data_IF_399219639887
#
_entry.id   IF_399219639887
#
_cell.length_a   1.000
_cell.length_b   1.000
_cell.length_c   1.000
_cell.angle_alpha   90.00
_cell.angle_beta   90.00
_cell.angle_gamma   90.00
#
_symmetry.space_group_name_H-M   'P 1'
#
loop_
_entity.id
_entity.type
_entity.pdbx_description
1 polymer ?
#
# COMPACT_ATOMS: atom_id res chain seq x y z
N UNK A 1 2.99 21.32 -10.27
CA UNK A 1 1.66 21.01 -9.74
C UNK A 1 1.81 19.72 -7.99
N UNK A 2 2.36 20.22 -6.89
CA UNK A 2 2.96 19.25 -5.72
C UNK A 2 1.34 18.84 -5.33
N UNK A 3 1.57 17.67 -5.43
CA UNK A 3 0.44 16.59 -4.50
C UNK A 3 0.99 16.55 -3.14
N UNK A 4 0.48 17.74 -1.83
CA UNK A 4 1.16 17.29 -0.83
C UNK A 4 0.58 15.64 -0.24
N UNK A 5 1.92 14.88 0.30
CA UNK A 5 2.06 13.89 0.79
C UNK A 5 1.07 13.48 1.90
N UNK A 6 0.50 14.33 2.27
CA UNK A 6 -0.67 13.88 3.28
C UNK A 6 -2.53 14.14 2.60
N UNK A 7 -2.28 13.97 1.18
CA UNK A 7 -3.71 14.65 0.89
C UNK A 7 -3.98 12.77 0.46
N UNK A 8 -5.45 12.61 0.87
CA UNK A 8 -6.17 11.18 0.64
C UNK A 8 -6.77 11.21 -1.36
N UNK A 9 -6.05 10.44 -1.62
CA UNK A 9 -6.39 10.13 -2.87
C UNK A 9 -8.14 9.41 -3.38
N UNK A 10 -9.21 10.22 -3.42
CA UNK A 10 -10.49 9.62 -3.37
C UNK A 10 -11.68 10.38 -4.35
N UNK A 11 -12.29 10.18 -5.05
CA UNK A 11 -12.97 10.88 -5.98
C UNK A 11 -14.19 11.37 -4.71
N UNK A 12 -14.61 10.21 -3.67
CA UNK A 12 -15.66 11.05 -3.10
C UNK A 12 -14.68 12.12 -2.15
N UNK A 13 -14.06 12.55 -2.30
CA UNK A 13 -13.35 13.94 -1.72
C UNK A 13 -12.82 15.10 -2.94
N UNK A 14 -13.46 14.40 -4.10
CA UNK A 14 -12.95 15.50 -5.27
C UNK A 14 -11.40 15.27 -5.54
N UNK A 15 -10.69 14.45 -4.82
CA UNK A 15 -9.07 14.63 -5.15
C UNK A 15 -8.72 13.91 -6.09
N UNK A 16 -9.71 12.38 -6.72
CA UNK A 16 -9.59 11.77 -7.53
C UNK A 16 -10.95 11.70 -8.90
N UNK A 17 -10.37 11.28 -9.32
CA UNK A 17 -11.67 10.66 -11.26
C UNK A 17 -12.47 9.62 -10.35
N UNK A 18 -13.41 10.51 -10.83
CA UNK A 18 -14.79 9.17 -10.31
C UNK A 18 -16.18 9.97 -10.12
N UNK A 19 -16.92 9.53 -9.42
CA UNK A 19 -18.13 9.63 -7.98
C UNK A 19 -17.70 10.65 -7.22
N UNK A 20 -18.24 12.09 -7.52
CA UNK A 20 -18.05 12.93 -6.49
C UNK A 20 -18.88 12.57 -4.99
N UNK A 21 -18.87 13.31 -4.10
CA UNK A 21 -19.89 13.48 -2.95
C UNK A 21 -21.16 13.98 -3.46
N UNK A 22 -22.38 13.31 -2.77
CA UNK A 22 -23.44 13.84 -3.09
C UNK A 22 -24.10 13.85 -1.71
N UNK A 23 -24.46 15.17 -1.23
CA UNK A 23 -24.50 15.58 0.23
C UNK A 23 -26.51 14.32 -0.08
N UNK A 24 -26.41 14.21 1.18
CA UNK A 24 -27.77 13.12 1.65
C UNK A 24 -27.57 12.03 1.37
N UNK A 25 -26.77 11.46 0.04
CA UNK A 25 -26.37 10.21 -0.07
C UNK A 25 -25.11 9.32 0.26
N UNK A 26 -23.98 10.55 0.34
CA UNK A 26 -22.70 9.69 0.53
C UNK A 26 -22.71 10.00 2.00
N UNK A 27 -21.97 9.24 2.94
CA UNK A 27 -21.74 8.58 4.49
C UNK A 27 -20.20 8.62 4.34
N UNK A 28 -19.87 9.51 5.66
CA UNK A 28 -18.58 9.16 6.17
C UNK A 28 -18.31 7.90 5.83
N UNK A 29 -19.00 6.89 6.22
CA UNK A 29 -18.89 5.64 6.45
C UNK A 29 -18.18 5.15 4.87
N UNK A 30 -19.16 5.27 3.88
CA UNK A 30 -18.61 5.01 2.85
C UNK A 30 -16.82 5.53 2.51
N UNK A 31 -16.77 6.91 2.99
CA UNK A 31 -15.42 7.00 2.58
C UNK A 31 -14.36 6.01 3.60
N UNK A 32 -14.51 5.97 4.64
CA UNK A 32 -13.91 5.02 5.42
C UNK A 32 -13.86 3.61 4.94
N UNK A 33 -14.80 2.77 4.27
CA UNK A 33 -14.68 1.60 3.34
C UNK A 33 -13.78 1.91 2.32
N UNK A 34 -13.86 2.47 1.46
CA UNK A 34 -13.12 2.98 0.63
C UNK A 34 -11.54 3.31 0.21
N UNK A 35 -11.14 3.75 2.13
CA UNK A 35 -10.07 3.61 2.18
C UNK A 35 -9.28 2.12 2.47
N UNK A 36 -10.18 1.22 3.47
CA UNK A 36 -9.72 0.45 3.44
C UNK A 36 -9.38 -0.70 2.44
N UNK A 37 -10.64 -0.47 1.45
CA UNK A 37 -10.96 -1.08 0.25
C UNK A 37 -9.62 -0.85 -1.00
N UNK A 38 -9.39 0.38 -1.09
CA UNK A 38 -8.72 0.79 -2.28
C UNK A 38 -6.86 0.92 -1.91
N UNK A 39 -7.43 1.68 -0.86
CA UNK A 39 -5.68 1.55 -0.06
C UNK A 39 -4.86 1.19 0.50
N UNK A 40 -5.66 0.35 1.82
CA UNK A 40 -5.01 -0.72 2.29
C UNK A 40 -4.87 -2.18 2.20
N UNK A 41 -4.87 -2.37 0.58
CA UNK A 41 -4.45 -3.53 -0.20
C UNK A 41 -3.59 -4.46 -0.33
N UNK A 42 -3.71 -5.86 -0.53
CA UNK A 42 -2.33 -6.85 -0.56
C UNK A 42 -1.14 -6.14 -1.70
N UNK A 43 -1.53 -5.65 -3.29
CA UNK A 43 -0.67 -5.00 -3.45
C UNK A 43 -0.69 -3.76 -3.82
N UNK A 44 -0.38 -2.95 -3.43
CA UNK A 44 -0.69 -1.82 -3.05
C UNK A 44 0.70 -0.85 -4.63
N UNK A 45 1.12 -0.82 -4.89
CA UNK A 45 2.04 -1.30 -5.86
C UNK A 45 1.61 -0.74 -7.05
N UNK A 46 0.07 -1.82 -7.64
CA UNK A 46 -0.66 -1.77 -8.85
C UNK A 46 -1.96 -1.21 -8.27
N UNK A 47 -1.87 -0.06 -7.83
CA UNK A 47 -3.07 1.05 -7.31
C UNK A 47 -2.46 2.25 -8.54
N UNK A 48 -1.23 2.45 -8.73
CA UNK A 48 -0.85 3.60 -9.65
C UNK A 48 -0.86 3.02 -10.85
N UNK A 49 -1.87 3.49 -11.65
CA UNK A 49 -1.92 3.93 -13.21
C UNK A 49 -0.94 3.21 -14.41
N UNK A 50 -0.93 2.43 -14.86
CA UNK A 50 -0.27 1.94 -15.96
C UNK A 50 0.81 0.42 -15.66
N UNK A 51 0.50 0.44 -14.30
CA UNK A 51 0.92 -1.16 -13.45
C UNK A 51 -0.02 -2.23 -13.92
N UNK A 52 0.47 -3.47 -14.28
CA UNK A 52 -0.49 -4.80 -15.27
C UNK A 52 0.53 -5.73 -13.63
N UNK A 53 -0.71 -6.38 -13.19
CA UNK A 53 -0.50 -7.61 -12.17
C UNK A 53 0.07 -8.66 -12.77
N UNK A 54 0.17 -8.36 -14.56
CA UNK A 54 0.09 -9.76 -15.43
C UNK A 54 1.54 -9.88 -15.79
N UNK A 55 1.93 -8.76 -15.50
CA UNK A 55 3.72 -8.45 -15.73
C UNK A 55 4.89 -8.77 -14.92
N UNK A 56 5.46 -10.10 -15.41
CA UNK A 56 6.75 -10.54 -14.29
C UNK A 56 7.40 -9.37 -13.49
N UNK A 57 8.29 -8.93 -14.52
CA UNK A 57 9.02 -7.13 -14.43
C UNK A 57 8.05 -6.45 -13.20
N UNK A 58 7.16 -6.30 -13.20
CA UNK A 58 6.64 -5.03 -12.31
C UNK A 58 5.70 -5.88 -11.14
N UNK A 59 5.51 -7.54 -10.99
CA UNK A 59 5.38 -8.35 -9.87
C UNK A 59 6.86 -8.66 -9.29
N UNK A 60 8.33 -8.29 -9.40
CA UNK A 60 9.29 -8.15 -9.02
C UNK A 60 9.39 -6.76 -8.14
N UNK A 61 9.16 -5.64 -8.57
CA UNK A 61 8.85 -4.27 -8.51
C UNK A 61 7.97 -4.32 -6.74
N UNK A 62 6.57 -4.66 -7.17
CA UNK A 62 6.01 -4.91 -6.53
C UNK A 62 5.70 -5.39 -4.88
N UNK A 63 7.15 -6.72 -5.13
CA UNK A 63 7.22 -6.86 -3.56
C UNK A 63 8.63 -6.72 -2.71
N UNK A 64 9.50 -5.76 -3.84
CA UNK A 64 10.08 -4.48 -3.56
C UNK A 64 9.33 -3.41 -2.79
N UNK A 65 8.57 -3.23 -3.33
CA UNK A 65 7.68 -1.95 -2.48
C UNK A 65 6.83 -2.22 -1.24
N UNK A 66 6.22 -3.57 -1.38
CA UNK A 66 5.74 -3.95 0.10
C UNK A 66 6.75 -4.08 1.05
N UNK A 67 8.05 -4.29 0.82
CA UNK A 67 8.55 -4.54 2.05
C UNK A 67 9.14 -3.30 2.69
N UNK A 68 9.16 -2.31 1.27
CA UNK A 68 9.31 -0.85 2.24
C UNK A 68 8.21 -0.15 2.99
N UNK A 69 6.55 -0.68 2.27
CA UNK A 69 5.47 -0.41 2.77
C UNK A 69 5.12 -1.46 4.44
N UNK A 70 5.84 -2.10 4.71
CA UNK A 70 5.65 -3.45 5.54
C UNK A 70 6.56 -2.32 7.07
N UNK A 71 7.94 -1.91 6.59
CA UNK A 71 8.72 -1.66 6.94
C UNK A 71 8.35 -0.10 8.03
N UNK A 72 7.73 0.82 6.50
CA UNK A 72 6.84 1.95 7.03
C UNK A 72 5.97 2.10 7.80
N UNK A 73 4.82 0.45 7.59
CA UNK A 73 4.15 0.45 8.66
C UNK A 73 4.19 -0.18 10.17
N UNK A 74 5.17 -0.99 10.22
CA UNK A 74 5.90 -1.52 11.43
C UNK A 74 6.74 0.01 11.93
N UNK A 75 7.01 0.65 11.75
CA UNK A 75 7.58 1.82 12.25
C UNK A 75 6.92 2.90 12.72
N UNK A 76 6.12 3.65 11.75
CA UNK A 76 5.59 4.47 12.30
C UNK A 76 4.10 4.16 12.72
N UNK A 77 2.85 3.10 12.10
CA UNK A 77 1.70 2.81 12.31
C UNK A 77 1.99 1.96 13.26
N UNK A 78 2.81 0.86 13.53
CA UNK A 78 2.94 0.15 14.73
C UNK A 78 3.66 0.97 16.20
N UNK A 79 5.26 0.67 15.95
CA UNK A 79 5.81 1.68 16.90
C UNK A 79 5.48 3.08 17.54
N UNK A 80 5.42 4.03 16.67
CA UNK A 80 5.05 5.04 16.29
C UNK A 80 3.56 5.25 17.24
N UNK A 81 2.62 4.53 17.15
CA UNK A 81 1.57 4.68 17.76
C UNK A 81 1.25 4.15 19.25
N UNK A 82 2.58 3.10 19.28
CA UNK A 82 2.14 2.15 20.82
C UNK A 82 3.33 3.33 21.77
N UNK A 83 4.32 3.87 20.68
CA UNK A 83 5.04 4.80 22.05
C UNK A 83 4.45 6.11 22.38
N UNK A 84 3.62 6.53 21.21
CA UNK A 84 3.17 7.80 20.85
C UNK A 84 1.78 7.92 20.80
N UNK A 85 0.52 7.05 21.47
CA UNK A 85 -0.71 7.43 20.79
C UNK A 85 -1.30 7.98 20.41
N UNK A 86 -2.26 8.52 19.62
CA UNK A 86 -2.78 9.70 19.41
C UNK A 86 -3.75 9.88 20.48
N UNK A 87 -3.70 10.77 21.25
CA UNK A 87 -4.53 11.50 22.61
C UNK A 87 -5.72 10.92 22.75
N UNK A 88 -6.49 11.28 21.18
CA UNK A 88 -8.18 10.96 21.14
C UNK A 88 -8.08 9.82 21.00
N UNK A 89 -7.41 8.54 20.69
CA UNK A 89 -7.83 7.28 20.00
C UNK A 89 -6.70 6.20 21.51
N UNK A 90 -6.29 6.99 22.38
CA UNK A 90 -5.16 6.73 22.95
C UNK A 90 -5.52 5.01 23.83
N UNK A 91 -6.63 5.04 24.17
CA UNK A 91 -7.45 3.26 25.04
C UNK A 91 -7.69 2.40 23.81
N UNK A 92 -7.71 3.23 22.72
CA UNK A 92 -8.56 2.20 21.89
C UNK A 92 -7.22 1.48 20.85
N UNK A 93 -6.51 2.39 20.74
CA UNK A 93 -4.97 2.11 20.35
C UNK A 93 -4.51 0.79 21.06
N UNK A 94 -3.79 1.29 22.60
CA UNK A 94 -3.25 0.50 23.40
C UNK A 94 -4.09 -0.71 23.38
N UNK A 95 -5.71 -0.85 23.71
CA UNK A 95 -6.11 -2.18 23.54
C UNK A 95 -6.24 -2.75 22.51
N UNK A 96 -6.22 -2.00 21.56
CA UNK A 96 -6.06 -3.10 20.09
C UNK A 96 -4.50 -3.79 19.75
N UNK A 97 -3.75 -3.06 20.54
CA UNK A 97 -2.34 -3.97 20.37
C UNK A 97 -2.29 -4.36 21.29
N UNK A 98 -2.90 -4.62 22.93
CA UNK A 98 -3.02 -5.63 23.53
C UNK A 98 -3.87 -6.66 23.17
N UNK A 99 -4.90 -6.80 22.75
CA UNK A 99 -5.90 -8.04 22.34
C UNK A 99 -5.38 -8.19 21.18
N UNK A 100 -4.53 -7.72 19.88
CA UNK A 100 -4.26 -8.29 18.69
C UNK A 100 -2.74 -8.56 18.99
N UNK A 101 -1.98 -8.76 19.97
CA UNK A 101 -0.68 -8.81 20.33
C UNK A 101 0.15 -10.37 19.29
N UNK A 102 -0.78 -11.33 19.85
CA UNK A 102 -0.08 -12.87 19.24
C UNK A 102 -0.25 -12.45 17.50
N UNK A 103 -1.77 -12.29 16.86
CA UNK A 103 -1.65 -12.02 15.61
C UNK A 103 -0.80 -10.79 14.97
N UNK A 104 -0.50 -9.93 16.08
CA UNK A 104 0.52 -9.09 14.71
C UNK A 104 1.86 -9.79 15.05
N UNK A 105 2.26 -10.55 16.53
CA UNK A 105 4.13 -10.92 16.27
C UNK A 105 3.65 -12.35 15.58
N UNK A 106 2.38 -12.86 15.20
CA UNK A 106 2.55 -14.15 14.14
C UNK A 106 2.68 -13.42 12.29
N UNK A 107 2.45 -12.16 12.31
CA UNK A 107 2.60 -11.21 10.98
C UNK A 107 3.58 -10.91 10.89
N UNK A 108 4.46 -10.72 12.09
CA UNK A 108 5.66 -10.23 11.88
C UNK A 108 6.86 -11.02 11.42
N UNK A 109 6.57 -12.70 12.11
CA UNK A 109 7.39 -13.16 12.20
C UNK A 109 7.63 -13.89 10.61
N UNK A 110 5.67 -14.21 9.91
CA UNK A 110 5.75 -14.63 8.91
C UNK A 110 6.49 -13.57 7.50
N UNK A 111 6.60 -11.73 8.19
CA UNK A 111 6.93 -11.05 6.68
C UNK A 111 8.78 -11.30 6.97
N UNK A 112 9.08 -11.49 8.07
CA UNK A 112 10.44 -11.60 8.36
C UNK A 112 11.29 -12.87 7.59
N UNK A 113 10.12 -14.29 7.70
CA UNK A 113 10.49 -15.29 7.20
C UNK A 113 10.38 -15.26 5.84
N UNK A 114 9.53 -14.61 5.46
CA UNK A 114 8.91 -14.38 3.75
C UNK A 114 10.20 -13.77 2.97
N UNK A 115 10.86 -12.31 3.26
CA UNK A 115 11.87 -11.83 3.21
C UNK A 115 13.47 -12.28 3.07
N UNK A 116 13.31 -13.67 3.93
CA UNK A 116 15.07 -14.59 4.22
C UNK A 116 14.75 -15.65 2.99
N UNK A 117 13.70 -15.83 2.84
CA UNK A 117 13.21 -16.69 1.61
C UNK A 117 13.93 -16.30 0.48
N UNK A 118 13.11 -14.84 0.40
CA UNK A 118 13.50 -13.84 -1.25
C UNK A 118 14.95 -14.06 -1.29
N UNK A 119 15.54 -13.78 -0.05
CA UNK A 119 16.93 -13.28 0.16
C UNK A 119 18.14 -14.46 -0.44
N UNK A 120 17.20 -15.57 -0.21
CA UNK A 120 18.09 -16.89 -0.45
C UNK A 120 18.04 -17.71 -1.93
N UNK A 121 16.59 -17.38 -2.40
CA UNK A 121 16.10 -17.63 -4.02
C UNK A 121 17.48 -16.32 -4.73
N UNK A 122 17.53 -15.23 -4.41
CA UNK A 122 18.64 -14.44 -5.19
C UNK A 122 19.78 -14.47 -5.22
N UNK A 123 20.60 -15.19 -3.89
CA UNK A 123 21.16 -16.02 -3.84
C UNK A 123 22.09 -17.16 -4.63
N UNK A 124 21.06 -18.14 -4.86
CA UNK A 124 21.09 -19.08 -5.88
C UNK A 124 20.54 -18.82 -7.19
N UNK A 125 20.16 -17.73 -7.67
CA UNK A 125 20.02 -17.00 -9.13
C UNK A 125 21.27 -16.44 -9.60
N UNK A 126 22.21 -16.16 -8.55
CA UNK A 126 23.39 -15.06 -8.88
C UNK A 126 24.22 -15.78 -9.02
N UNK A 127 24.64 -17.07 -8.80
CA UNK A 127 25.67 -18.14 -8.78
C UNK A 127 26.46 -18.74 -10.15
N UNK A 128 25.17 -18.54 -11.48
CA UNK A 128 26.17 -19.14 -12.86
C UNK A 128 25.55 -17.64 -13.24
N UNK A 129 27.07 -17.27 -13.95
CA UNK A 129 27.06 -16.23 -15.12
C UNK A 129 27.11 -14.88 -14.60
N UNK A 130 28.77 -14.73 -15.00
CA UNK A 130 29.11 -13.47 -14.97
C UNK A 130 28.48 -11.89 -16.00
N UNK A 131 29.15 -10.70 -15.74
CA UNK A 131 28.80 -9.72 -16.50
C UNK A 131 27.80 -8.78 -15.74
N UNK A 132 27.77 -7.50 -15.22
CA UNK A 132 27.00 -6.57 -15.01
C UNK A 132 26.39 -5.93 -15.58
N UNK A 133 25.37 -5.15 -14.55
CA UNK A 133 24.62 -4.29 -15.04
C UNK A 133 24.02 -3.46 -14.19
N UNK A 134 24.47 -3.00 -13.21
CA UNK A 134 23.91 -1.71 -11.80
C UNK A 134 22.66 -1.27 -12.32
N UNK A 135 21.70 -2.68 -11.34
CA UNK A 135 20.51 -2.25 -10.57
C UNK A 135 20.30 -0.34 -10.48
N UNK A 136 20.14 0.45 -11.40
CA UNK A 136 19.73 1.44 -10.85
C UNK A 136 18.40 1.88 -9.92
N UNK A 137 19.12 1.92 -8.26
CA UNK A 137 17.49 2.06 -7.91
C UNK A 137 16.71 3.06 -8.48
N UNK A 138 15.25 2.78 -8.31
CA UNK A 138 14.25 3.28 -9.27
C UNK A 138 14.25 5.14 -8.52
N UNK A 139 14.25 5.76 -8.91
CA UNK A 139 14.20 7.10 -8.61
C UNK A 139 12.82 6.98 -7.43
N UNK A 140 13.10 8.00 -6.49
CA UNK A 140 12.40 8.95 -5.55
C UNK A 140 11.02 9.35 -6.50
N UNK A 141 10.48 8.70 -6.93
CA UNK A 141 9.64 9.38 -7.95
C UNK A 141 8.32 9.36 -6.70
N UNK A 142 8.23 10.31 -6.02
CA UNK A 142 6.65 11.03 -5.50
C UNK A 142 5.62 10.42 -6.18
N UNK A 143 5.01 9.92 -5.39
CA UNK A 143 3.86 9.75 -5.61
C UNK A 143 3.11 10.58 -7.19
N UNK A 144 2.51 10.52 -8.07
CA UNK A 144 2.69 11.67 -9.02
C UNK A 144 0.96 10.96 -9.52
N UNK A 145 -0.21 12.25 -8.89
CA UNK A 145 -1.67 11.79 -8.98
C UNK A 145 -2.09 12.20 -10.76
N UNK A 146 -1.30 12.65 -11.30
CA UNK A 146 -1.37 13.24 -12.49
C UNK A 146 -1.70 12.50 -13.73
N UNK A 147 -1.64 11.01 -13.30
CA UNK A 147 -1.42 9.96 -14.61
C UNK A 147 -2.85 8.64 -14.16
N UNK A 148 -3.53 9.22 -13.55
CA UNK A 148 -5.16 8.27 -13.64
C UNK A 148 -6.15 8.66 -14.39
N UNK A 149 -5.85 8.34 -15.79
CA UNK A 149 -6.67 8.95 -16.78
C UNK A 149 -7.06 7.50 -17.08
N UNK A 150 -7.74 6.70 -17.03
CA UNK A 150 -8.32 6.23 -18.11
C UNK A 150 -8.46 5.00 -17.06
N UNK A 151 -10.02 4.29 -16.94
CA UNK A 151 -10.98 3.01 -16.85
C UNK A 151 -11.23 3.12 -15.31
N UNK A 152 -12.78 3.64 -15.07
CA UNK A 152 -12.59 3.10 -13.91
C UNK A 152 -14.75 3.28 -14.57
N UNK A 153 -14.70 2.32 -15.23
CA UNK A 153 -16.25 2.58 -15.95
C UNK A 153 -16.87 0.92 -15.24
N UNK A 154 -17.91 1.60 -14.75
CA UNK A 154 -19.06 -0.14 -14.42
C UNK A 154 -19.79 -0.34 -15.37
N UNK A 155 -19.11 -1.71 -16.20
CA UNK A 155 -19.91 -2.56 -16.90
C UNK A 155 -21.12 -3.10 -16.71
N UNK A 156 -22.36 -2.17 -16.90
CA UNK A 156 -23.36 -2.75 -15.72
C UNK A 156 -23.89 -3.88 -16.99
N UNK A 157 -23.89 -5.28 -16.94
CA UNK A 157 -24.56 -6.53 -17.49
C UNK A 157 -26.07 -5.80 -17.39
N UNK A 158 -26.93 -5.49 -18.29
CA UNK A 158 -28.18 -5.68 -18.12
C UNK A 158 -28.79 -5.91 -19.99
N UNK A 159 -29.19 -7.09 -20.23
CA UNK A 159 -29.95 -7.78 -21.21
C UNK A 159 -29.39 -8.31 -22.58
#
# INVERSE_FOLDING_TARGET
>A
SIVDPRKVCLSLLGTWSGPSWIPEKSTLLQVLVSIQSLILVQDPYFNEPGYDPSDAGQQARSKLYDKQIRAATLKVAILGQMKKPTPLFEDCILDHFRLKKRRILKQLDEWESSEKEDEKKKQASEGGGGGGAAASSPPRRAFNPHHLVAQGGIRSSAK
#
